data_IF_605927973839
#
_entry.id   IF_605927973839
#
_cell.length_a   1.000
_cell.length_b   1.000
_cell.length_c   1.000
_cell.angle_alpha   90.00
_cell.angle_beta   90.00
_cell.angle_gamma   90.00
#
_symmetry.space_group_name_H-M   'P 1'
#
loop_
_entity.id
_entity.type
_entity.pdbx_description
1 polymer ?
#
# COMPACT_ATOMS: atom_id res chain seq x y z
N UNK A 1 39.85 -7.30 -17.00
CA UNK A 1 39.18 -5.77 -16.11
C UNK A 1 38.06 -5.25 -16.93
N UNK A 2 37.86 -5.56 -18.10
CA UNK A 2 36.85 -4.85 -18.87
C UNK A 2 35.49 -5.83 -19.23
N UNK A 3 35.41 -6.86 -18.62
CA UNK A 3 33.69 -7.55 -18.82
C UNK A 3 32.95 -7.35 -17.39
N UNK A 4 33.75 -6.83 -16.18
CA UNK A 4 33.26 -6.94 -15.39
C UNK A 4 32.61 -5.62 -15.13
N UNK A 5 33.32 -4.22 -15.74
CA UNK A 5 32.90 -2.82 -15.78
C UNK A 5 31.43 -2.68 -16.92
N UNK A 6 31.67 -3.48 -18.31
CA UNK A 6 30.28 -3.45 -19.07
C UNK A 6 29.15 -4.58 -18.33
N UNK A 7 29.25 -5.58 -17.26
CA UNK A 7 28.43 -6.22 -16.80
C UNK A 7 27.72 -5.22 -15.23
N UNK A 8 29.01 -3.85 -14.66
CA UNK A 8 28.43 -3.21 -14.07
C UNK A 8 27.29 -2.57 -14.34
N UNK A 9 27.32 -1.60 -15.83
CA UNK A 9 26.65 -0.63 -16.79
C UNK A 9 25.57 -1.29 -17.53
N UNK A 10 25.24 -2.31 -17.44
CA UNK A 10 24.43 -2.81 -17.60
C UNK A 10 22.99 -2.82 -16.77
N UNK A 11 23.49 -3.86 -15.86
CA UNK A 11 22.92 -3.77 -14.41
C UNK A 11 22.36 -2.48 -14.23
N UNK A 12 23.30 -1.21 -14.35
CA UNK A 12 22.85 0.03 -14.05
C UNK A 12 21.80 0.43 -14.75
N UNK A 13 21.98 0.24 -15.60
CA UNK A 13 20.94 0.80 -16.67
C UNK A 13 19.42 0.13 -16.68
N UNK A 14 19.87 -1.48 -16.19
CA UNK A 14 18.37 -1.94 -15.89
C UNK A 14 17.48 -1.11 -15.09
N UNK A 15 18.35 -1.35 -13.90
CA UNK A 15 17.69 -0.67 -12.51
C UNK A 15 17.50 0.96 -12.62
N UNK A 16 17.44 1.52 -13.40
CA UNK A 16 17.65 3.03 -14.04
C UNK A 16 16.11 2.78 -14.65
N UNK A 17 15.86 1.74 -15.77
CA UNK A 17 14.87 1.56 -16.23
C UNK A 17 13.72 0.85 -15.27
N UNK A 18 13.83 0.07 -14.51
CA UNK A 18 12.57 -0.58 -13.65
C UNK A 18 12.56 0.74 -12.70
N UNK A 19 13.43 1.23 -12.44
CA UNK A 19 12.83 2.75 -11.33
C UNK A 19 11.68 2.98 -12.35
N UNK A 20 12.08 3.74 -13.63
CA UNK A 20 11.23 4.65 -14.30
C UNK A 20 10.21 3.95 -14.49
N UNK A 21 10.15 3.06 -14.68
CA UNK A 21 8.49 1.92 -14.78
C UNK A 21 7.91 2.30 -13.42
N UNK A 22 8.39 1.60 -12.55
CA UNK A 22 7.95 2.16 -11.16
C UNK A 22 7.49 3.18 -10.89
N UNK A 23 8.08 4.48 -11.51
CA UNK A 23 7.50 5.88 -11.13
C UNK A 23 6.51 6.37 -12.26
N UNK A 24 6.18 5.48 -13.09
CA UNK A 24 4.95 5.82 -13.93
C UNK A 24 4.02 5.09 -13.10
N UNK A 25 4.00 4.04 -12.70
CA UNK A 25 3.13 3.61 -11.85
C UNK A 25 2.29 4.20 -10.66
N UNK A 26 3.57 5.03 -10.00
CA UNK A 26 3.03 5.76 -8.64
C UNK A 26 2.68 7.24 -9.56
N UNK A 27 2.69 7.65 -10.45
CA UNK A 27 2.08 9.27 -11.12
C UNK A 27 0.76 8.84 -11.59
N UNK A 28 0.97 7.22 -11.98
CA UNK A 28 -0.91 6.72 -12.32
C UNK A 28 -1.55 6.51 -11.07
N UNK A 29 -1.25 6.55 -10.11
CA UNK A 29 -2.08 6.29 -8.61
C UNK A 29 -2.34 7.84 -8.30
N UNK A 30 -1.50 8.54 -8.51
CA UNK A 30 -2.33 10.06 -8.34
C UNK A 30 -3.05 10.57 -9.59
N UNK A 31 -3.19 9.93 -10.92
CA UNK A 31 -4.30 10.21 -11.80
C UNK A 31 -5.82 9.94 -11.71
N UNK A 32 -5.55 8.55 -10.95
CA UNK A 32 -6.47 8.01 -10.56
C UNK A 32 -7.77 8.06 -9.70
N UNK A 33 -7.09 9.06 -8.15
CA UNK A 33 -7.41 9.76 -7.17
C UNK A 33 -8.34 8.44 -5.83
N UNK A 34 -7.55 7.55 -6.39
CA UNK A 34 -8.33 6.59 -5.32
C UNK A 34 -8.16 7.18 -3.66
N UNK A 35 -9.69 7.13 -3.26
CA UNK A 35 -10.03 7.90 -1.93
C UNK A 35 -9.84 6.36 -1.19
N UNK A 36 -9.03 7.16 0.28
CA UNK A 36 -9.18 6.62 1.47
C UNK A 36 -7.80 5.35 1.43
N UNK A 37 -7.32 5.17 0.37
CA UNK A 37 -5.80 4.44 0.46
C UNK A 37 -5.00 5.66 0.26
N UNK A 38 -3.78 5.42 0.66
CA UNK A 38 -2.38 6.47 0.64
C UNK A 38 -1.31 5.04 0.66
N UNK A 39 -0.49 5.22 -0.42
CA UNK A 39 1.01 4.90 -0.54
C UNK A 39 1.81 5.68 -1.22
N UNK A 40 3.34 5.50 -0.75
CA UNK A 40 4.42 5.87 -1.24
C UNK A 40 5.61 4.40 -1.54
N UNK A 41 6.59 4.56 -2.74
CA UNK A 41 7.37 3.61 -2.36
C UNK A 41 8.46 4.50 -1.13
N UNK A 42 9.21 3.13 -0.65
CA UNK A 42 9.95 3.49 0.04
C UNK A 42 11.33 3.99 -0.26
N UNK A 43 11.74 4.93 0.27
CA UNK A 43 13.00 5.88 0.15
C UNK A 43 14.33 4.62 -0.27
N UNK A 44 14.61 3.84 0.29
CA UNK A 44 15.59 3.13 -0.32
C UNK A 44 15.21 1.72 -0.89
N UNK A 45 14.03 1.74 -1.44
CA UNK A 45 14.03 0.63 -1.92
C UNK A 45 12.69 0.83 -2.92
N UNK A 46 12.52 1.07 -4.28
CA UNK A 46 11.76 1.28 -5.07
C UNK A 46 10.83 0.17 -5.42
N UNK A 47 10.94 -1.22 -5.00
CA UNK A 47 10.08 -2.08 -4.94
C UNK A 47 9.21 -2.57 -3.77
N UNK A 48 9.69 -1.79 -3.15
CA UNK A 48 8.68 -1.94 -1.29
C UNK A 48 7.71 -0.20 -1.37
N UNK A 49 6.88 -0.69 -1.16
CA UNK A 49 5.27 0.47 -0.92
C UNK A 49 5.49 0.60 0.36
N UNK A 50 4.98 1.51 0.91
CA UNK A 50 4.41 1.61 2.07
C UNK A 50 3.03 2.17 2.07
N UNK A 51 2.26 1.68 2.40
CA UNK A 51 0.18 1.97 2.13
C UNK A 51 -0.10 1.65 3.93
N UNK A 52 -1.51 2.47 3.74
CA UNK A 52 -2.44 2.71 4.31
C UNK A 52 -3.76 3.25 3.91
N UNK A 53 -4.97 2.32 4.53
CA UNK A 53 -6.19 2.33 4.14
C UNK A 53 -6.75 2.85 5.21
N UNK A 54 -7.83 3.70 4.98
CA UNK A 54 -8.41 3.97 6.01
C UNK A 54 -10.29 3.34 5.62
N UNK A 55 -10.57 2.60 6.52
CA UNK A 55 -11.73 2.19 5.76
C UNK A 55 -13.38 2.96 6.30
N UNK A 56 -14.12 3.52 5.60
CA UNK A 56 -14.56 4.76 5.46
C UNK A 56 -16.40 3.61 5.70
N UNK A 57 -16.59 2.58 5.50
CA UNK A 57 -17.83 1.50 5.21
C UNK A 57 -17.57 0.39 5.77
N UNK A 58 -18.44 -0.70 5.97
CA UNK A 58 -18.92 -2.11 6.14
C UNK A 58 -18.10 -2.46 7.27
N UNK A 59 -17.59 -3.87 7.59
CA UNK A 59 -17.59 -4.52 8.66
C UNK A 59 -16.47 -3.90 9.75
N UNK A 60 -15.78 -3.16 9.18
CA UNK A 60 -14.61 -2.69 9.43
C UNK A 60 -14.17 -0.84 9.59
N UNK A 61 -15.64 -0.39 9.49
CA UNK A 61 -15.54 1.17 9.14
C UNK A 61 -15.16 1.60 10.76
N UNK A 62 -13.94 2.71 10.35
CA UNK A 62 -13.04 3.39 11.29
C UNK A 62 -12.02 2.91 11.22
N UNK A 63 -11.17 1.24 10.59
CA UNK A 63 -10.44 0.65 10.50
C UNK A 63 -9.02 1.53 9.85
N UNK A 64 -7.70 1.71 10.20
CA UNK A 64 -6.81 2.48 10.12
C UNK A 64 -5.66 0.74 9.84
N UNK A 65 -5.71 0.47 8.65
CA UNK A 65 -4.89 -0.16 8.51
C UNK A 65 -3.53 -0.06 7.90
N UNK A 66 -2.28 -0.15 7.88
CA UNK A 66 -1.24 -0.31 7.18
C UNK A 66 -1.00 -1.68 6.74
N UNK A 67 -0.22 -1.70 5.69
CA UNK A 67 0.34 -2.85 4.20
C UNK A 67 1.21 -2.00 3.73
N UNK A 68 1.88 -3.30 3.21
CA UNK A 68 3.40 -2.89 2.63
C UNK A 68 3.15 -3.50 0.80
N UNK A 69 3.66 -3.19 -0.19
CA UNK A 69 3.43 -4.05 -1.30
C UNK A 69 4.65 -4.37 -1.44
N UNK A 70 5.34 -5.99 -1.91
CA UNK A 70 6.33 -6.17 -2.73
C UNK A 70 6.02 -6.54 -4.33
N UNK A 71 6.81 -5.37 -4.72
CA UNK A 71 6.77 -5.72 -6.17
C UNK A 71 7.65 -7.11 -6.50
N UNK A 72 7.61 -7.49 -7.90
CA UNK A 72 8.21 -8.54 -7.39
C UNK A 72 10.57 -7.86 -8.83
N UNK A 73 10.82 -8.50 -8.42
CA UNK A 73 12.24 -8.03 -8.98
C UNK A 73 12.48 -7.79 -9.89
N UNK A 74 12.05 -7.93 -10.92
CA UNK A 74 11.65 -8.05 -12.61
C UNK A 74 10.04 -7.44 -12.77
N UNK A 75 10.13 -6.14 -11.69
CA UNK A 75 8.27 -5.64 -12.16
C UNK A 75 8.79 -4.32 -13.04
N UNK A 76 8.09 -4.16 -13.97
CA UNK A 76 6.78 -5.06 -13.97
C UNK A 76 6.73 -6.35 -15.56
N UNK A 77 7.98 -6.64 -15.64
CA UNK A 77 7.80 -7.63 -16.76
C UNK A 77 8.20 -8.70 -16.29
N UNK A 78 8.00 -9.20 -14.99
CA UNK A 78 7.43 -10.46 -14.33
C UNK A 78 6.33 -10.62 -14.38
N UNK A 79 5.53 -12.13 -14.27
CA UNK A 79 4.60 -12.38 -14.47
C UNK A 79 3.68 -12.96 -12.79
N UNK A 80 5.30 -12.92 -11.89
CA UNK A 80 4.46 -12.82 -10.58
C UNK A 80 3.68 -11.73 -10.30
N UNK A 81 3.00 -12.11 -9.05
CA UNK A 81 2.22 -11.25 -8.01
C UNK A 81 2.99 -10.36 -7.04
N UNK A 82 2.39 -9.00 -7.33
CA UNK A 82 2.87 -8.19 -6.40
C UNK A 82 2.32 -8.88 -4.59
N UNK A 83 2.99 -8.96 -3.79
CA UNK A 83 2.90 -9.23 -2.59
C UNK A 83 2.66 -8.33 -1.25
N UNK A 84 1.17 -8.54 -0.61
CA UNK A 84 0.52 -7.50 0.07
C UNK A 84 0.51 -7.85 1.22
N UNK A 85 1.17 -7.27 2.42
CA UNK A 85 0.95 -7.71 4.15
C UNK A 85 1.06 -6.91 4.43
N UNK A 86 -0.21 -7.07 5.40
CA UNK A 86 -1.38 -6.60 6.56
C UNK A 86 -0.06 -6.52 7.75
N UNK A 87 0.08 -5.07 8.52
CA UNK A 87 1.08 -5.01 9.50
C UNK A 87 0.18 -5.36 10.74
N UNK A 88 -1.65 -5.07 10.41
CA UNK A 88 -2.36 -5.24 11.99
C UNK A 88 -2.82 -6.75 11.71
N UNK A 89 -3.35 -7.27 12.64
CA UNK A 89 -3.94 -8.26 13.22
C UNK A 89 -5.68 -8.31 12.56
N UNK A 90 -5.69 -8.72 11.25
CA UNK A 90 -6.99 -8.56 10.68
C UNK A 90 -8.01 -9.98 10.11
N UNK A 91 -8.70 -10.27 11.09
CA UNK A 91 -9.51 -10.99 10.41
C UNK A 91 -10.53 -11.26 8.97
N UNK A 92 -9.98 -11.75 8.33
CA UNK A 92 -10.65 -11.59 6.99
C UNK A 92 -10.06 -12.71 6.11
N UNK A 93 -11.35 -13.17 5.19
CA UNK A 93 -10.92 -14.53 4.85
C UNK A 93 -9.90 -14.51 3.87
N UNK A 94 -9.65 -13.52 3.07
CA UNK A 94 -8.69 -13.54 2.03
C UNK A 94 -7.25 -13.20 2.79
N UNK A 95 -6.91 -12.77 3.83
CA UNK A 95 -5.99 -12.67 4.57
C UNK A 95 -5.73 -13.64 5.45
N UNK A 96 -4.10 -14.09 5.64
CA UNK A 96 -4.10 -14.86 6.10
C UNK A 96 -3.37 -14.47 7.98
N UNK A 97 -4.10 -15.23 8.41
CA UNK A 97 -3.91 -14.55 10.10
C UNK A 97 -2.69 -14.32 10.28
N UNK A 98 -1.53 -15.35 9.96
CA UNK A 98 0.01 -15.24 10.73
C UNK A 98 0.44 -14.76 9.95
N UNK A 99 0.81 -14.35 8.49
CA UNK A 99 1.30 -13.35 8.13
C UNK A 99 0.71 -12.31 7.37
N UNK A 100 -0.32 -11.85 7.76
CA UNK A 100 -0.58 -10.99 6.89
C UNK A 100 -0.98 -10.51 5.68
N UNK A 101 -0.39 -12.47 4.88
CA UNK A 101 -0.21 -11.42 3.21
C UNK A 101 -1.97 -11.76 3.14
N UNK A 102 -2.33 -10.74 2.00
CA UNK A 102 -3.22 -10.75 1.16
C UNK A 102 -3.79 -11.78 -0.20
N UNK A 103 -4.65 -12.44 -0.43
CA UNK A 103 -4.77 -13.08 -1.46
C UNK A 103 -5.14 -12.54 -2.48
N UNK A 104 -4.56 -12.38 -3.89
CA UNK A 104 -5.30 -11.26 -4.73
C UNK A 104 -5.47 -12.13 -5.58
N UNK A 105 -5.14 -13.41 -5.83
CA UNK A 105 -5.26 -14.44 -7.38
C UNK A 105 -6.49 -14.52 -8.08
N UNK A 106 -7.31 -14.28 -7.21
CA UNK A 106 -8.95 -13.74 -7.57
C UNK A 106 -9.21 -12.79 -8.62
N UNK A 107 -8.20 -11.52 -8.17
CA UNK A 107 -8.38 -10.99 -8.95
C UNK A 107 -7.44 -10.37 -10.31
N UNK A 108 -6.16 -10.88 -9.83
CA UNK A 108 -5.13 -11.53 -10.57
C UNK A 108 -4.39 -12.45 -10.85
N UNK A 109 -5.19 -13.52 -11.71
CA UNK A 109 -4.33 -15.02 -11.92
C UNK A 109 -2.90 -14.57 -12.38
N UNK A 110 -2.50 -13.72 -12.42
CA UNK A 110 -0.75 -13.27 -13.17
C UNK A 110 -0.88 -11.80 -13.29
N UNK A 111 0.16 -11.76 -13.02
CA UNK A 111 0.46 -10.38 -13.61
C UNK A 111 0.69 -9.66 -15.38
N UNK A 112 -0.42 -9.27 -15.76
CA UNK A 112 -0.16 -8.83 -17.24
C UNK A 112 0.72 -7.84 -17.55
N UNK A 113 1.56 -7.77 -17.89
CA UNK A 113 2.67 -6.67 -17.90
C UNK A 113 1.88 -5.49 -19.07
N UNK A 114 1.52 -3.94 -18.46
CA UNK A 114 1.28 -2.89 -19.06
C UNK A 114 -0.45 -3.24 -19.49
N UNK A 115 -1.05 -4.08 -18.55
CA UNK A 115 -2.55 -4.21 -18.77
C UNK A 115 -2.66 -4.47 -17.05
N UNK A 116 -2.13 -4.65 -16.31
CA UNK A 116 -2.59 -5.11 -14.88
C UNK A 116 -1.44 -3.34 -14.09
N UNK A 117 -2.02 -2.61 -13.50
CA UNK A 117 -1.53 -1.44 -12.98
C UNK A 117 -1.66 -1.52 -11.42
N UNK A 118 -0.77 -1.09 -9.95
CA UNK A 118 -0.59 -1.11 -8.91
C UNK A 118 -1.66 -0.19 -8.40
N UNK A 119 -2.76 0.63 -9.27
CA UNK A 119 -3.64 1.47 -9.01
C UNK A 119 -4.65 0.57 -8.91
N UNK A 120 -4.89 -0.91 -9.72
CA UNK A 120 -5.95 -1.53 -10.17
C UNK A 120 -5.89 -2.59 -8.51
N UNK A 121 -4.44 -2.51 -8.10
CA UNK A 121 -4.17 -3.77 -6.66
C UNK A 121 -4.42 -2.43 -5.79
N UNK A 122 -4.52 -1.22 -5.79
CA UNK A 122 -5.35 -0.47 -4.55
C UNK A 122 -6.33 -1.07 -4.32
N UNK A 123 -7.35 -0.50 -5.54
CA UNK A 123 -8.94 -0.72 -5.89
C UNK A 123 -8.97 -2.19 -5.25
N UNK A 124 -8.43 -3.05 -5.73
CA UNK A 124 -8.96 -4.20 -5.00
C UNK A 124 -8.61 -4.24 -3.40
N UNK A 125 -7.67 -4.08 -3.16
CA UNK A 125 -7.39 -3.88 -1.37
C UNK A 125 -8.59 -3.09 -0.90
N UNK A 126 -9.09 -1.91 -1.50
CA UNK A 126 -9.96 -1.30 -1.10
C UNK A 126 -11.47 -2.38 -1.07
N UNK A 127 -11.41 -3.01 -2.22
CA UNK A 127 -13.09 -3.74 -2.53
C UNK A 127 -12.94 -4.78 -1.88
N UNK A 128 -11.95 -5.48 -1.09
CA UNK A 128 -12.35 -6.54 0.04
C UNK A 128 -12.80 -5.72 1.47
N UNK A 129 -12.81 -4.75 1.73
CA UNK A 129 -12.93 -4.32 2.86
C UNK A 129 -14.34 -3.60 3.00
N UNK A 130 -14.83 -2.93 1.51
CA UNK A 130 -15.59 -2.61 1.24
C UNK A 130 -16.88 -3.69 1.38
N UNK A 131 -16.59 -4.49 0.48
CA UNK A 131 -17.64 -5.66 -0.36
C UNK A 131 -17.38 -7.15 0.48
N UNK A 132 -16.51 -7.31 1.37
CA UNK A 132 -15.76 -8.67 1.66
C UNK A 132 -16.53 -9.79 1.31
N UNK A 133 -17.81 -9.63 1.47
CA UNK A 133 -19.13 -11.26 1.07
C UNK A 133 -18.36 -11.38 -0.56
N UNK A 134 -18.65 -10.14 -1.22
CA UNK A 134 -18.42 -10.55 -2.77
C UNK A 134 -16.98 -10.95 -3.57
N UNK A 135 -15.86 -10.21 -2.61
CA UNK A 135 -14.40 -10.43 -2.71
C UNK A 135 -14.36 -12.13 -1.99
N UNK A 136 -14.61 -12.41 -1.53
CA UNK A 136 -14.94 -14.00 -0.83
C UNK A 136 -15.77 -15.04 -1.50
N UNK A 137 -16.88 -14.58 -2.39
CA UNK A 137 -17.18 -15.56 -3.27
C UNK A 137 -16.70 -15.64 -4.39
N UNK A 138 -16.37 -14.54 -4.57
CA UNK A 138 -15.05 -14.75 -6.15
C UNK A 138 -14.26 -15.61 -6.14
N UNK A 139 -13.42 -15.19 -4.65
CA UNK A 139 -12.22 -16.30 -4.64
C UNK A 139 -12.06 -17.39 -3.94
N UNK A 140 -13.56 -17.81 -4.10
CA UNK A 140 -14.04 -19.53 -3.47
C UNK A 140 -14.26 -19.87 -4.88
N UNK A 141 -13.87 -19.96 -5.80
CA UNK A 141 -14.07 -20.43 -7.06
C UNK A 141 -13.05 -21.25 -7.42
N UNK A 142 -12.55 -22.43 -6.52
CA UNK A 142 -11.93 -23.83 -6.38
C UNK A 142 -11.15 -23.54 -5.48
N UNK A 143 -10.71 -22.46 -4.91
CA UNK A 143 -9.05 -22.28 -3.14
C UNK A 143 -9.79 -22.42 -2.40
N UNK A 144 -8.89 -23.11 -1.09
CA UNK A 144 -9.20 -23.04 -0.03
C UNK A 144 -8.90 -21.49 0.95
N UNK A 145 -9.73 -20.74 1.51
CA UNK A 145 -9.70 -19.44 1.84
C UNK A 145 -8.34 -19.17 2.34
N UNK A 146 -7.40 -18.73 2.60
CA UNK A 146 -6.30 -17.81 3.85
C UNK A 146 -6.17 -17.96 5.30
N UNK A 147 -8.23 -17.74 5.56
CA UNK A 147 -8.30 -17.82 6.99
C UNK A 147 -9.62 -18.25 7.02
N UNK A 148 -9.77 -19.63 7.32
CA UNK A 148 -10.93 -20.17 7.23
C UNK A 148 -12.01 -20.35 7.96
N UNK A 149 -11.49 -19.69 9.33
CA UNK A 149 -11.96 -19.62 10.57
C UNK A 149 -12.90 -18.10 10.24
N UNK A 150 -12.19 -17.29 9.49
CA UNK A 150 -13.02 -15.77 9.54
C UNK A 150 -14.38 -15.93 7.93
N UNK A 151 -13.92 -16.92 6.84
CA UNK A 151 -14.83 -17.23 6.26
C UNK A 151 -16.01 -18.01 6.71
N UNK A 152 -15.64 -18.86 7.54
CA UNK A 152 -16.59 -19.74 8.25
C UNK A 152 -18.13 -18.45 9.27
N UNK A 153 -16.64 -17.65 10.01
CA UNK A 153 -18.01 -16.74 10.51
C UNK A 153 -19.13 -15.76 9.64
N UNK A 154 -18.31 -15.42 8.62
CA UNK A 154 -18.76 -14.63 7.40
C UNK A 154 -19.95 -15.18 6.60
N UNK A 155 -20.22 -16.61 6.99
CA UNK A 155 -21.14 -17.70 6.25
C UNK A 155 -22.38 -17.81 7.40
N UNK A 156 -22.24 -18.62 8.83
CA UNK A 156 -22.39 -19.47 9.69
C UNK A 156 -22.77 -18.21 11.02
N UNK A 157 -21.85 -17.12 11.00
CA UNK A 157 -22.05 -16.56 12.21
C UNK A 157 -21.56 -14.97 11.92
N UNK A 158 -22.27 -14.52 11.01
CA UNK A 158 -22.31 -12.92 11.03
C UNK A 158 -22.06 -12.11 11.69
N UNK A 159 -22.89 -12.20 13.13
CA UNK A 159 -22.95 -11.60 14.28
C UNK A 159 -21.35 -11.40 14.88
N UNK A 160 -20.62 -12.67 15.15
CA UNK A 160 -19.42 -12.58 16.15
C UNK A 160 -18.06 -12.10 14.71
N UNK A 161 -18.60 -12.28 13.40
CA UNK A 161 -17.81 -11.64 12.28
C UNK A 161 -17.28 -10.39 12.71
N UNK A 162 -18.71 -9.58 12.77
CA UNK A 162 -18.97 -8.33 12.52
C UNK A 162 -18.06 -7.75 14.18
N UNK A 163 -18.28 -8.20 15.55
CA UNK A 163 -17.92 -8.34 16.11
C UNK A 163 -16.24 -8.48 16.10
N UNK A 164 -15.79 -9.29 15.96
CA UNK A 164 -14.36 -9.13 15.76
C UNK A 164 -13.67 -8.58 14.48
N UNK A 165 -14.23 -7.70 13.32
CA UNK A 165 -13.59 -6.66 12.61
C UNK A 165 -14.19 -5.41 12.85
N UNK A 166 -14.97 -5.18 13.97
CA UNK A 166 -14.82 -4.47 15.02
C UNK A 166 -13.93 -3.83 15.96
N UNK A 167 -13.28 -4.98 16.43
CA UNK A 167 -12.17 -5.12 17.38
C UNK A 167 -10.69 -4.63 16.13
N UNK A 168 -10.81 -5.68 15.27
CA UNK A 168 -9.74 -5.08 14.50
C UNK A 168 -9.62 -3.68 14.25
N UNK A 169 -10.81 -3.33 13.80
CA UNK A 169 -10.75 -1.51 13.92
C UNK A 169 -10.31 -0.59 15.32
N UNK A 170 -11.27 -0.99 16.32
CA UNK A 170 -10.59 -0.46 17.70
C UNK A 170 -9.26 -0.61 17.49
N UNK A 171 -8.29 -1.54 17.73
CA UNK A 171 -6.76 -2.64 17.86
C UNK A 171 -6.17 -0.94 16.46
N UNK A 172 -6.58 -1.28 15.76
CA UNK A 172 -5.97 -0.79 14.36
C UNK A 172 -5.61 1.25 15.09
N UNK A 173 -6.24 1.60 15.78
CA UNK A 173 -6.67 3.18 16.13
C UNK A 173 -6.02 3.42 17.27
N UNK A 174 -5.72 2.67 17.98
CA UNK A 174 -4.73 2.64 19.14
C UNK A 174 -3.64 1.86 18.90
N UNK A 175 -2.92 1.69 18.16
CA UNK A 175 -2.43 1.41 17.30
C UNK A 175 -1.16 2.52 16.48
N UNK A 176 -2.08 3.76 16.27
CA UNK A 176 -1.93 3.99 14.81
C UNK A 176 -0.46 5.41 15.10
N UNK A 177 -0.35 5.35 16.07
CA UNK A 177 0.76 6.82 16.95
C UNK A 177 2.02 5.44 17.79
N UNK A 178 2.03 4.12 17.14
CA UNK A 178 3.41 3.25 17.28
C UNK A 178 4.35 3.83 16.91
N UNK A 179 5.77 3.18 16.99
CA UNK A 179 6.76 3.18 16.65
C UNK A 179 7.27 2.50 15.18
N UNK A 180 7.77 3.17 13.84
CA UNK A 180 7.69 2.67 13.02
C UNK A 180 8.55 1.74 13.04
N UNK A 181 8.22 0.36 12.41
CA UNK A 181 8.77 -0.99 12.24
C UNK A 181 10.37 -1.04 10.89
N UNK A 182 10.63 0.39 10.77
CA UNK A 182 11.41 0.82 9.79
C UNK A 182 12.33 2.46 10.23
N UNK A 183 13.47 2.47 9.63
CA UNK A 183 14.00 3.76 9.87
C UNK A 183 13.97 4.52 8.22
N UNK A 184 13.37 3.63 7.49
CA UNK A 184 13.15 4.20 6.15
C UNK A 184 12.19 5.70 6.53
N UNK A 185 12.42 7.09 6.07
CA UNK A 185 11.69 8.21 6.31
C UNK A 185 10.37 8.12 5.25
N UNK A 186 10.25 7.06 4.48
CA UNK A 186 8.67 7.18 4.02
C UNK A 186 7.66 6.24 4.20
N UNK A 187 8.06 5.65 5.34
CA UNK A 187 7.44 4.71 6.33
C UNK A 187 6.30 5.94 6.59
N UNK A 188 4.31 5.68 6.33
CA UNK A 188 3.53 6.69 6.69
C UNK A 188 3.67 6.72 8.23
N UNK A 189 4.07 7.91 8.88
CA UNK A 189 3.86 7.92 10.52
C UNK A 189 2.61 9.21 10.45
N UNK A 190 1.73 8.69 11.71
CA UNK A 190 1.08 9.78 12.25
C UNK A 190 1.56 10.37 13.60
N UNK A 191 0.97 11.86 13.81
CA UNK A 191 1.04 12.66 14.69
C UNK A 191 -0.63 13.03 15.36
N UNK A 192 -0.29 12.91 16.85
CA UNK A 192 -1.35 13.62 17.28
C UNK A 192 -1.86 15.01 16.92
N UNK A 193 -3.04 14.97 16.65
CA UNK A 193 -3.58 16.86 16.25
C UNK A 193 -3.50 17.69 17.06
N UNK A 194 -2.20 18.53 16.89
CA UNK A 194 -1.66 19.28 17.28
C UNK A 194 -2.94 21.20 16.94
N UNK A 195 -3.41 21.74 17.67
CA UNK A 195 -4.31 22.95 17.30
C UNK A 195 -3.60 23.88 16.40
N UNK A 196 -2.31 23.97 16.89
CA UNK A 196 -1.45 25.59 16.71
C UNK A 196 -0.91 25.29 15.03
N UNK A 197 0.29 23.91 15.21
CA UNK A 197 0.13 23.27 14.24
C UNK A 197 -0.50 22.76 12.77
N UNK A 198 -1.61 22.25 13.03
CA UNK A 198 -2.60 21.82 12.16
C UNK A 198 -3.94 22.53 11.53
N UNK A 199 -4.16 23.00 13.02
CA UNK A 199 -5.21 23.87 12.64
C UNK A 199 -5.65 24.95 11.45
N UNK A 200 -4.58 25.53 11.16
CA UNK A 200 -4.11 26.93 10.12
C UNK A 200 -4.52 25.68 8.94
N UNK A 201 -3.91 24.13 8.82
CA UNK A 201 -3.56 24.09 7.65
C UNK A 201 -4.67 23.32 7.49
N UNK A 202 -5.61 22.21 8.05
CA UNK A 202 -6.59 22.36 8.08
C UNK A 202 -7.70 23.10 7.59
N UNK A 203 -8.00 24.28 8.70
CA UNK A 203 -8.83 25.57 7.74
C UNK A 203 -8.81 25.74 6.37
N UNK A 204 -7.60 25.69 5.81
CA UNK A 204 -6.90 25.96 4.40
C UNK A 204 -7.57 24.98 3.43
N UNK A 205 -7.49 23.54 4.06
CA UNK A 205 -8.05 22.77 3.23
C UNK A 205 -9.35 22.23 3.15
N UNK A 206 -10.03 23.02 4.45
CA UNK A 206 -11.50 23.03 4.26
C UNK A 206 -12.17 24.39 3.33
N UNK A 207 -11.67 25.71 3.30
CA UNK A 207 -11.52 26.43 2.95
C UNK A 207 -11.14 26.44 1.03
N UNK A 208 -10.33 25.47 0.24
CA UNK A 208 -10.21 25.18 -0.69
C UNK A 208 -9.37 26.20 -1.22
N UNK A 209 -8.18 26.93 0.01
CA UNK A 209 -6.77 27.90 -0.43
C UNK A 209 -5.81 26.85 -0.39
N UNK A 210 -5.10 27.77 -1.22
CA UNK A 210 -3.32 26.68 -1.56
C UNK A 210 -2.93 26.54 -0.17
N UNK A 211 -2.14 25.47 0.12
CA UNK A 211 -1.65 25.36 1.15
C UNK A 211 -0.39 26.35 1.16
N UNK A 212 0.48 26.99 2.20
CA UNK A 212 1.99 27.77 2.08
C UNK A 212 2.83 26.58 2.11
N UNK A 213 3.74 27.00 1.01
CA UNK A 213 5.03 26.34 1.30
C UNK A 213 5.68 25.38 2.47
N UNK A 214 5.93 24.20 2.88
CA UNK A 214 6.21 24.14 4.15
C UNK A 214 7.93 24.91 4.65
N UNK A 215 7.66 25.64 5.90
CA UNK A 215 8.87 26.16 6.26
C UNK A 215 9.89 24.82 6.96
N UNK A 216 9.42 23.88 6.87
CA UNK A 216 10.31 22.74 7.30
C UNK A 216 10.85 22.05 5.90
N UNK A 217 10.56 21.96 5.16
CA UNK A 217 10.96 21.65 3.61
C UNK A 217 12.21 22.30 3.51
N UNK A 218 13.93 21.95 3.93
CA UNK A 218 15.05 21.89 3.25
C UNK A 218 14.40 21.76 1.05
N UNK A 219 15.01 22.52 0.98
CA UNK A 219 14.69 23.16 -0.79
C UNK A 219 14.42 22.10 -1.55
N UNK A 220 14.41 20.54 -1.29
CA UNK A 220 13.89 18.98 -1.59
C UNK A 220 13.44 18.83 -0.56
N UNK A 221 11.71 18.54 -1.16
CA UNK A 221 11.46 17.61 -0.10
C UNK A 221 11.95 16.13 -0.93
N UNK A 222 11.49 15.79 0.32
CA UNK A 222 12.50 13.94 0.04
C UNK A 222 11.39 12.99 -0.86
N UNK A 223 11.25 13.99 -2.30
CA UNK A 223 11.01 13.41 -3.39
C UNK A 223 11.34 12.18 -3.39
N UNK A 224 11.00 11.25 -4.02
CA UNK A 224 11.55 9.72 -4.43
C UNK A 224 12.42 10.14 -5.92
N UNK A 225 12.00 11.01 -6.43
CA UNK A 225 12.25 11.96 -7.72
C UNK A 225 12.90 13.29 -7.77
N UNK A 226 14.32 13.23 -8.51
CA UNK A 226 14.51 14.30 -8.70
C UNK A 226 13.95 14.73 -9.90
N UNK A 227 13.35 15.70 -10.81
CA UNK A 227 13.44 16.07 -12.12
C UNK A 227 14.40 16.52 -12.85
N UNK A 228 14.96 16.03 -13.54
CA UNK A 228 15.87 15.86 -14.76
C UNK A 228 17.14 15.19 -14.05
N UNK A 229 16.81 14.26 -13.01
CA UNK A 229 18.01 13.23 -12.67
C UNK A 229 18.66 12.14 -13.17
N UNK A 230 19.49 11.35 -14.13
CA UNK A 230 19.19 10.31 -14.53
C UNK A 230 20.28 9.30 -13.62
N UNK A 231 19.74 8.66 -12.08
CA UNK A 231 20.54 8.38 -11.04
C UNK A 231 19.44 7.25 -10.55
N UNK A 232 19.97 6.02 -10.75
CA UNK A 232 18.90 5.16 -9.66
C UNK A 232 19.22 5.74 -8.44
N UNK A 233 17.58 5.45 -7.83
CA UNK A 233 17.02 5.74 -7.05
C UNK A 233 17.60 5.05 -5.74
N UNK A 234 17.63 3.34 -5.91
CA UNK A 234 18.14 3.03 -5.01
C UNK A 234 19.28 3.04 -4.33
N UNK A 235 19.65 3.14 -3.41
CA UNK A 235 20.97 3.74 -2.59
C UNK A 235 21.46 2.22 -2.10
N UNK A 236 22.93 1.68 -3.52
CA UNK A 236 23.60 0.97 -2.90
C UNK A 236 23.66 0.83 -1.05
#
# INVERSE_FOLDING_TARGET
MTLDAHKGEDKLLTTIQQEYKVLAEYKMIESEKIGGVYVIPSYGNSLLWFGVIFVRQGFYVDAVFRFTILLPDNFPDDKSLPTVIFQNEIIHPLICPYTGSLDISCAFPYWRSGEDHIWQLLKYIQAIFVNPIECTRLAAAGAKYNNAEAAELLTQNRAEFMARAKDCALSSKERIYDEPPTEDPHYIVFEKFDSDIHGPIKERICTGKELPESPTAAANGLSWVKEGEFKPLSIE
#
